data_IF_202326265223
#
_entry.id   IF_202326265223
#
_cell.length_a   1.000
_cell.length_b   1.000
_cell.length_c   1.000
_cell.angle_alpha   90.00
_cell.angle_beta   90.00
_cell.angle_gamma   90.00
#
_symmetry.space_group_name_H-M   'P 1'
#
loop_
_entity.id
_entity.type
_entity.pdbx_description
1 polymer ?
#
# COMPACT_ATOMS: atom_id res chain seq x y z
N UNK A 1 -46.11 -43.42 -42.48
CA UNK A 1 -46.40 -43.40 -44.77
C UNK A 1 -44.87 -43.36 -44.19
N UNK A 2 -43.81 -43.82 -44.98
CA UNK A 2 -42.80 -43.81 -45.93
C UNK A 2 -42.19 -43.33 -46.82
N UNK A 3 -41.18 -42.87 -46.08
CA UNK A 3 -39.89 -43.20 -47.80
C UNK A 3 -38.78 -43.23 -46.94
N UNK A 4 -38.08 -44.48 -47.12
CA UNK A 4 -36.73 -44.46 -47.26
C UNK A 4 -35.74 -44.03 -48.66
N UNK A 5 -34.39 -43.36 -48.57
CA UNK A 5 -34.02 -43.27 -49.67
C UNK A 5 -32.27 -43.39 -48.73
N UNK A 6 -32.02 -44.35 -49.47
CA UNK A 6 -30.56 -45.00 -49.35
C UNK A 6 -29.59 -43.86 -50.51
N UNK A 7 -28.64 -43.80 -50.55
CA UNK A 7 -27.38 -43.39 -51.01
C UNK A 7 -25.97 -43.58 -50.36
N UNK A 8 -25.35 -44.07 -50.86
CA UNK A 8 -23.82 -44.96 -51.24
C UNK A 8 -22.90 -44.21 -50.83
N UNK A 9 -22.02 -45.04 -50.71
CA UNK A 9 -20.23 -44.72 -50.40
C UNK A 9 -19.63 -44.21 -51.61
N UNK A 10 -18.82 -43.41 -51.70
CA UNK A 10 -17.86 -43.16 -52.28
C UNK A 10 -16.40 -43.47 -51.29
N UNK A 11 -15.53 -44.14 -51.51
CA UNK A 11 -14.37 -43.95 -50.55
C UNK A 11 -13.25 -43.41 -51.78
N UNK A 12 -12.79 -42.40 -51.29
CA UNK A 12 -11.44 -41.90 -52.05
C UNK A 12 -10.19 -42.03 -51.07
N UNK A 13 -9.32 -42.91 -51.50
CA UNK A 13 -8.35 -43.51 -50.91
C UNK A 13 -6.94 -42.03 -51.52
N UNK A 14 -6.94 -41.08 -50.46
CA UNK A 14 -5.59 -40.40 -50.53
C UNK A 14 -4.65 -41.32 -50.36
N UNK A 15 -3.56 -41.53 -50.74
CA UNK A 15 -2.47 -41.72 -50.34
C UNK A 15 -1.54 -40.94 -49.77
N UNK A 16 -0.83 -40.10 -48.89
CA UNK A 16 -0.34 -39.54 -48.51
C UNK A 16 1.16 -39.63 -48.03
N UNK A 17 1.87 -39.85 -48.78
CA UNK A 17 3.55 -40.11 -48.49
C UNK A 17 3.90 -38.98 -47.04
N UNK A 18 4.49 -39.71 -46.39
CA UNK A 18 4.70 -39.36 -45.27
C UNK A 18 6.12 -38.85 -45.08
N UNK A 19 6.83 -37.74 -45.92
CA UNK A 19 8.08 -37.36 -45.49
C UNK A 19 8.08 -37.17 -43.64
N UNK A 20 9.23 -37.39 -43.42
CA UNK A 20 9.39 -37.49 -41.84
C UNK A 20 10.09 -36.67 -41.58
N UNK A 21 10.10 -34.73 -41.22
CA UNK A 21 10.77 -34.11 -40.57
C UNK A 21 10.68 -34.27 -38.94
N UNK A 22 12.01 -34.77 -38.46
CA UNK A 22 12.27 -34.33 -36.93
C UNK A 22 12.03 -33.10 -36.70
N UNK A 23 11.39 -32.84 -36.39
CA UNK A 23 10.74 -31.55 -35.57
C UNK A 23 11.81 -31.46 -34.19
N UNK A 24 13.14 -31.24 -33.63
CA UNK A 24 13.45 -31.52 -32.52
C UNK A 24 13.00 -30.20 -31.77
N UNK A 25 11.99 -30.36 -30.88
CA UNK A 25 11.54 -29.80 -29.87
C UNK A 25 12.65 -29.52 -28.54
N UNK A 26 13.34 -28.74 -29.40
CA UNK A 26 13.91 -27.48 -28.04
C UNK A 26 12.91 -26.84 -27.41
N UNK A 27 12.46 -27.71 -26.13
CA UNK A 27 11.85 -26.67 -25.06
C UNK A 27 13.28 -25.39 -24.41
N UNK A 28 12.62 -24.32 -25.01
CA UNK A 28 12.88 -23.09 -24.48
C UNK A 28 12.68 -23.04 -22.85
N UNK A 29 13.56 -23.87 -22.18
CA UNK A 29 13.83 -23.32 -20.55
C UNK A 29 14.04 -21.77 -20.15
N UNK A 30 12.96 -21.16 -20.07
CA UNK A 30 13.31 -19.84 -19.60
C UNK A 30 13.70 -19.74 -18.61
N UNK A 31 14.98 -20.20 -18.30
CA UNK A 31 15.51 -19.96 -16.61
C UNK A 31 14.99 -18.59 -16.51
N UNK A 32 13.85 -18.75 -15.69
CA UNK A 32 13.43 -17.34 -14.85
C UNK A 32 14.71 -16.97 -14.04
N UNK A 33 15.70 -16.53 -14.53
CA UNK A 33 17.16 -16.03 -13.15
C UNK A 33 16.11 -15.21 -12.61
N UNK A 34 16.27 -15.65 -11.15
CA UNK A 34 15.82 -14.82 -10.04
C UNK A 34 17.47 -13.66 -9.71
N UNK A 35 17.13 -12.82 -10.69
CA UNK A 35 18.80 -11.99 -10.55
C UNK A 35 17.80 -11.60 -8.90
N UNK A 36 19.11 -11.89 -7.75
CA UNK A 36 18.75 -11.36 -6.25
C UNK A 36 19.00 -9.68 -6.61
N UNK A 37 18.58 -8.86 -6.65
CA UNK A 37 18.51 -7.66 -7.37
C UNK A 37 18.97 -6.79 -6.23
N UNK A 38 20.52 -6.15 -6.46
CA UNK A 38 20.75 -5.56 -4.94
C UNK A 38 20.27 -4.66 -4.19
N UNK A 39 19.83 -4.85 -3.16
CA UNK A 39 18.95 -4.02 -2.27
C UNK A 39 19.25 -2.94 -2.27
N UNK A 40 18.54 -1.62 -2.53
CA UNK A 40 18.30 -0.38 -2.45
C UNK A 40 18.61 0.47 -0.98
N UNK A 41 20.22 1.13 -1.39
CA UNK A 41 20.26 1.63 0.68
C UNK A 41 19.05 2.55 1.04
N UNK A 42 18.21 2.10 1.98
CA UNK A 42 17.34 2.50 2.83
C UNK A 42 18.29 3.87 3.77
N UNK A 43 17.28 5.35 2.91
CA UNK A 43 18.17 6.62 3.76
C UNK A 43 17.28 7.06 4.43
N UNK A 44 18.06 7.52 5.88
CA UNK A 44 17.22 8.29 7.19
C UNK A 44 17.34 9.82 6.62
N UNK A 45 16.26 10.75 7.08
CA UNK A 45 16.04 11.61 6.27
C UNK A 45 15.20 12.14 7.74
N UNK A 46 16.03 13.64 8.60
CA UNK A 46 15.28 14.41 9.84
C UNK A 46 14.00 15.35 9.44
N UNK A 47 13.29 15.53 9.25
CA UNK A 47 12.27 16.33 8.70
C UNK A 47 11.75 17.26 9.86
N UNK A 48 11.65 18.40 9.82
CA UNK A 48 11.14 19.30 10.89
C UNK A 48 9.62 19.50 10.87
N UNK A 49 8.38 18.96 10.82
CA UNK A 49 7.35 19.33 11.34
C UNK A 49 6.75 20.34 12.63
N UNK A 50 6.55 21.61 12.27
CA UNK A 50 6.42 22.59 13.28
C UNK A 50 7.11 22.73 14.18
N UNK A 51 8.71 22.51 14.06
CA UNK A 51 9.89 22.16 14.86
C UNK A 51 10.15 20.88 15.73
N UNK A 52 8.74 19.84 15.79
CA UNK A 52 9.09 18.46 15.56
C UNK A 52 9.96 17.60 14.48
N UNK A 53 10.72 16.83 15.35
CA UNK A 53 11.78 16.18 14.32
C UNK A 53 10.81 14.97 13.80
N UNK A 54 10.73 14.35 12.39
CA UNK A 54 9.95 13.76 11.98
C UNK A 54 11.21 12.85 11.17
N UNK A 55 11.07 11.68 11.30
CA UNK A 55 12.11 10.68 10.35
C UNK A 55 11.16 10.37 9.26
N UNK A 56 11.79 10.89 8.15
CA UNK A 56 11.64 9.94 7.10
C UNK A 56 12.19 9.01 6.32
N UNK A 57 11.99 7.66 5.71
CA UNK A 57 12.80 6.99 4.95
C UNK A 57 12.79 6.85 3.79
N UNK A 58 13.68 6.92 2.43
CA UNK A 58 13.65 6.94 1.40
C UNK A 58 14.54 5.88 0.91
N UNK A 59 13.82 5.42 -0.38
CA UNK A 59 14.39 4.77 -1.52
C UNK A 59 14.80 5.16 -2.73
N UNK A 60 15.99 5.57 -3.46
CA UNK A 60 15.34 6.52 -4.41
C UNK A 60 16.02 5.09 -5.89
N UNK A 61 15.12 5.42 -6.14
CA UNK A 61 15.07 5.02 -8.05
C UNK A 61 16.24 5.56 -8.64
N UNK A 62 17.01 4.70 -9.63
CA UNK A 62 18.24 5.28 -10.41
C UNK A 62 17.53 6.39 -11.20
N UNK A 63 16.48 6.20 -12.41
CA UNK A 63 16.03 7.26 -13.24
C UNK A 63 14.38 7.28 -12.36
N UNK A 64 14.36 8.04 -11.35
CA UNK A 64 12.64 8.78 -10.83
C UNK A 64 11.88 9.49 -11.53
N UNK A 65 10.76 8.65 -12.27
CA UNK A 65 9.16 9.26 -13.21
C UNK A 65 8.84 9.58 -11.80
N UNK A 66 8.67 9.36 -10.42
CA UNK A 66 7.49 10.73 -9.77
C UNK A 66 8.01 9.82 -8.19
N UNK A 67 7.27 10.32 -7.07
CA UNK A 67 7.82 10.36 -5.89
C UNK A 67 6.65 9.68 -5.62
N UNK A 68 6.76 8.98 -4.18
CA UNK A 68 5.57 8.53 -3.43
C UNK A 68 5.89 8.16 -2.00
N UNK A 69 5.03 8.92 -1.11
CA UNK A 69 5.01 9.41 0.37
C UNK A 69 3.98 7.89 0.66
N UNK A 70 4.66 7.20 1.73
CA UNK A 70 3.39 6.02 2.46
C UNK A 70 3.55 6.77 3.79
N UNK A 71 2.38 6.12 4.10
CA UNK A 71 1.70 6.64 5.68
C UNK A 71 1.29 5.08 6.38
N UNK A 72 1.97 5.16 7.45
CA UNK A 72 1.57 3.93 7.74
C UNK A 72 0.45 3.32 8.53
N UNK A 73 0.18 2.09 9.30
CA UNK A 73 -1.28 1.61 9.79
C UNK A 73 -0.89 2.22 11.14
N UNK A 74 -1.79 1.63 12.21
CA UNK A 74 -2.03 2.02 13.84
C UNK A 74 -1.24 2.06 14.24
N UNK A 75 -0.36 0.94 14.62
CA UNK A 75 0.74 0.01 15.37
C UNK A 75 2.02 0.26 14.95
N UNK A 76 2.45 -0.04 13.79
CA UNK A 76 4.09 0.04 13.48
C UNK A 76 4.13 1.02 12.58
N UNK A 77 5.41 1.53 12.00
CA UNK A 77 6.00 2.42 12.20
C UNK A 77 6.35 2.35 10.14
N UNK A 78 6.88 2.82 9.33
CA UNK A 78 6.71 2.88 8.35
C UNK A 78 7.89 2.03 7.62
N UNK A 79 9.17 1.52 8.16
CA UNK A 79 10.11 0.78 8.04
C UNK A 79 9.48 -0.93 7.78
N UNK A 80 9.35 -1.50 9.31
CA UNK A 80 8.34 -2.55 8.80
C UNK A 80 7.38 -2.74 8.02
N UNK A 81 6.63 -1.77 8.21
CA UNK A 81 5.47 -1.81 7.15
C UNK A 81 5.41 -1.79 5.27
N UNK A 82 6.59 -1.02 5.05
CA UNK A 82 6.82 -0.73 3.65
C UNK A 82 8.15 -1.18 3.28
N UNK A 83 9.11 -1.70 3.91
CA UNK A 83 10.32 -2.31 3.34
C UNK A 83 10.71 -3.60 4.18
N UNK A 84 9.82 -4.47 3.98
CA UNK A 84 9.80 -5.97 5.56
C UNK A 84 11.40 -6.57 4.60
N UNK A 85 12.48 -6.64 4.84
CA UNK A 85 13.65 -7.50 4.51
C UNK A 85 13.71 -8.72 4.45
N UNK A 86 13.61 -9.76 3.58
CA UNK A 86 13.38 -11.13 3.65
C UNK A 86 14.80 -11.68 2.87
N UNK A 87 15.65 -12.47 3.44
CA UNK A 87 16.73 -13.47 2.04
C UNK A 87 16.00 -14.52 1.23
N UNK A 88 16.13 -13.79 0.39
CA UNK A 88 15.48 -14.88 -0.48
C UNK A 88 14.18 -14.53 -0.92
N UNK A 89 13.84 -13.41 -0.50
CA UNK A 89 12.28 -13.41 -0.40
C UNK A 89 12.50 -11.45 -1.07
N UNK A 90 11.28 -11.39 -2.16
CA UNK A 90 10.88 -10.02 -2.77
C UNK A 90 9.87 -9.30 -2.24
N UNK A 91 9.76 -8.56 -0.74
CA UNK A 91 8.17 -8.43 0.32
C UNK A 91 8.47 -6.59 0.31
N UNK A 92 9.57 -6.33 0.21
CA UNK A 92 9.64 -4.67 0.16
C UNK A 92 8.63 -3.70 -0.66
N UNK A 93 7.24 -3.23 -0.36
CA UNK A 93 6.87 -2.73 -1.18
C UNK A 93 7.70 -1.65 -1.90
N UNK A 94 8.66 -0.56 -1.07
CA UNK A 94 9.50 0.38 -1.96
C UNK A 94 10.46 0.02 -2.64
N UNK A 95 10.98 -1.15 -2.35
CA UNK A 95 12.22 -1.60 -3.02
C UNK A 95 11.16 -2.13 -4.92
N UNK A 96 10.21 -2.42 -5.00
CA UNK A 96 9.25 -3.31 -5.53
C UNK A 96 8.56 -1.98 -6.72
N UNK A 97 8.34 -0.65 -5.83
CA UNK A 97 8.20 0.70 -6.67
C UNK A 97 9.25 1.17 -6.90
N UNK A 98 10.96 0.93 -6.44
CA UNK A 98 11.64 1.84 -7.02
C UNK A 98 12.58 1.11 -8.28
N UNK A 99 12.47 0.11 -8.09
CA UNK A 99 12.14 -0.85 -9.38
C UNK A 99 11.28 -0.45 -10.61
N UNK A 100 10.49 -0.05 -10.69
CA UNK A 100 9.40 0.62 -11.31
C UNK A 100 9.81 2.09 -11.66
N UNK A 101 10.72 2.38 -10.82
CA UNK A 101 11.24 3.35 -11.49
C UNK A 101 10.72 4.61 -10.55
N UNK A 102 10.01 4.25 -9.39
CA UNK A 102 9.65 5.49 -7.96
C UNK A 102 10.67 5.63 -6.79
N UNK A 103 11.04 7.29 -6.98
CA UNK A 103 11.43 7.23 -5.25
C UNK A 103 10.53 7.36 -4.52
N UNK A 104 10.69 6.24 -3.39
CA UNK A 104 10.12 5.79 -2.45
C UNK A 104 10.30 6.82 -0.43
N UNK A 105 9.20 7.14 -0.15
CA UNK A 105 9.20 7.15 0.96
C UNK A 105 8.49 6.93 1.86
N UNK A 106 8.94 7.09 3.17
CA UNK A 106 7.92 6.13 4.04
C UNK A 106 8.03 7.47 5.22
N UNK A 107 7.10 7.92 6.32
CA UNK A 107 6.84 8.78 7.09
C UNK A 107 7.06 7.70 8.14
N UNK A 108 7.20 8.17 9.58
CA UNK A 108 7.11 7.67 10.99
C UNK A 108 6.54 8.88 11.66
N UNK A 109 5.06 8.72 12.17
CA UNK A 109 4.62 9.44 12.58
C UNK A 109 4.83 9.24 14.21
N UNK A 110 4.43 11.06 15.45
CA UNK A 110 4.69 10.79 16.02
C UNK A 110 4.43 9.86 16.92
N UNK A 111 5.85 9.12 17.92
CA UNK A 111 6.07 8.28 18.65
C UNK A 111 6.18 6.73 17.97
N UNK A 112 6.17 6.74 16.74
CA UNK A 112 6.73 5.53 16.01
C UNK A 112 8.02 5.42 15.40
N UNK A 113 8.34 4.56 15.19
CA UNK A 113 9.58 4.09 14.53
C UNK A 113 10.74 5.09 15.01
N UNK A 114 11.39 5.91 14.20
CA UNK A 114 12.53 6.82 14.33
C UNK A 114 12.20 8.14 14.45
N UNK A 115 11.03 8.43 14.73
CA UNK A 115 10.31 9.67 15.28
C UNK A 115 9.82 9.52 16.63
N UNK A 116 10.63 10.30 17.64
CA UNK A 116 9.77 10.72 19.09
C UNK A 116 8.60 10.77 18.95
N UNK A 117 8.03 10.57 20.27
CA UNK A 117 6.97 11.20 20.76
C UNK A 117 6.94 12.85 21.24
N UNK A 118 5.67 13.80 20.87
CA UNK A 118 5.78 15.19 21.11
C UNK A 118 5.97 15.49 22.62
N UNK A 119 6.12 16.52 23.60
CA UNK A 119 5.53 16.88 24.80
C UNK A 119 4.74 16.43 25.21
N UNK A 120 3.18 15.73 24.85
CA UNK A 120 2.01 15.60 25.20
C UNK A 120 1.71 14.10 25.58
N UNK A 121 3.18 13.89 24.41
CA UNK A 121 2.74 12.15 24.38
C UNK A 121 1.71 11.53 23.65
N UNK A 122 0.84 12.22 23.17
CA UNK A 122 -0.45 12.05 22.62
C UNK A 122 -0.03 11.95 21.27
N UNK A 123 -0.73 11.07 19.97
CA UNK A 123 -0.99 11.20 18.64
C UNK A 123 -2.10 11.74 18.44
N UNK A 124 -2.55 12.43 17.64
CA UNK A 124 -4.11 13.17 17.34
C UNK A 124 -4.45 12.92 15.61
N UNK A 125 -5.65 12.79 14.85
CA UNK A 125 -5.68 12.88 13.41
C UNK A 125 -4.74 14.39 12.97
N UNK A 126 -5.90 15.65 13.68
CA UNK A 126 -4.78 16.48 13.35
C UNK A 126 -3.55 16.66 13.63
N UNK A 127 -2.97 16.65 14.00
CA UNK A 127 -1.40 17.06 14.43
C UNK A 127 -0.81 16.19 13.36
N UNK A 128 -1.45 14.51 13.32
CA UNK A 128 -0.59 13.70 12.21
C UNK A 128 -0.68 13.90 10.63
N UNK A 129 -2.36 14.65 10.50
CA UNK A 129 -2.42 14.96 8.77
C UNK A 129 -1.65 15.91 8.74
N UNK A 130 -1.26 16.60 9.25
CA UNK A 130 -0.62 18.45 9.49
C UNK A 130 0.94 17.89 9.63
N UNK A 131 1.67 16.81 9.89
CA UNK A 131 2.99 16.17 10.07
C UNK A 131 3.02 16.00 8.20
N UNK A 132 2.32 15.01 8.18
CA UNK A 132 1.95 14.65 6.76
C UNK A 132 2.42 15.39 5.31
N UNK A 133 1.20 16.99 5.72
CA UNK A 133 1.35 18.14 4.88
C UNK A 133 2.77 18.47 4.60
N UNK A 134 3.51 18.51 5.82
CA UNK A 134 4.93 19.02 5.92
C UNK A 134 5.76 17.78 5.47
N UNK A 135 5.78 17.06 5.55
CA UNK A 135 6.86 15.90 4.78
C UNK A 135 6.64 16.10 3.71
N UNK A 136 5.12 16.25 2.74
CA UNK A 136 5.00 16.31 1.33
C UNK A 136 5.43 17.48 0.90
N UNK A 137 5.69 18.79 1.66
CA UNK A 137 5.89 19.81 1.00
C UNK A 137 7.59 19.41 1.07
N UNK A 138 8.48 18.71 2.07
CA UNK A 138 9.89 18.55 2.03
C UNK A 138 10.35 17.92 1.00
N UNK A 139 9.27 16.67 0.55
CA UNK A 139 9.66 16.11 -0.03
C UNK A 139 9.83 16.82 -1.56
N UNK A 140 8.71 17.63 -2.17
CA UNK A 140 8.31 18.31 -3.24
C UNK A 140 9.50 19.36 -3.07
N UNK A 141 10.17 20.32 -1.92
CA UNK A 141 10.68 21.35 -2.52
C UNK A 141 12.69 20.54 -2.96
N UNK A 142 12.11 19.47 -2.08
CA UNK A 142 13.97 18.59 -2.51
C UNK A 142 13.71 18.31 -3.49
N UNK A 143 13.01 17.93 -4.39
CA UNK A 143 12.77 17.42 -5.72
C UNK A 143 12.31 18.18 -6.74
N UNK A 144 13.15 19.67 -6.35
CA UNK A 144 12.28 20.44 -7.69
C UNK A 144 10.94 21.25 -8.37
N UNK A 145 10.41 21.11 -6.67
CA UNK A 145 8.54 21.36 -6.63
C UNK A 145 7.86 20.12 -7.28
N UNK A 146 8.19 19.33 -7.71
CA UNK A 146 7.56 17.79 -7.99
C UNK A 146 6.61 17.40 -7.33
N UNK A 147 5.23 17.38 -7.51
CA UNK A 147 3.84 16.56 -6.32
C UNK A 147 4.33 15.01 -6.22
N UNK A 148 3.48 14.64 -5.57
CA UNK A 148 4.04 13.52 -4.51
C UNK A 148 2.39 12.82 -4.32
N UNK A 149 2.98 11.65 -5.21
CA UNK A 149 1.79 10.40 -5.04
C UNK A 149 1.74 9.74 -3.52
N UNK A 150 0.46 10.48 -2.88
CA UNK A 150 0.18 10.07 -1.13
C UNK A 150 -0.38 8.76 -1.07
N UNK A 151 0.50 7.80 -0.36
CA UNK A 151 -0.46 5.93 -0.01
C UNK A 151 -0.52 6.20 1.24
N UNK A 152 -1.44 6.12 1.89
CA UNK A 152 -2.21 5.26 3.01
C UNK A 152 -2.45 4.16 3.29
N UNK A 153 -1.96 3.50 4.31
CA UNK A 153 -2.82 2.07 4.54
C UNK A 153 -3.38 2.01 6.21
N UNK A 154 -4.37 1.81 5.89
CA UNK A 154 -5.34 1.19 7.31
C UNK A 154 -5.52 2.94 7.89
N UNK A 155 -5.27 2.94 8.88
CA UNK A 155 -5.08 4.15 9.57
C UNK A 155 -4.60 4.99 9.08
N UNK A 156 -3.34 5.07 8.52
CA UNK A 156 -2.58 5.74 7.15
C UNK A 156 -3.92 6.25 5.59
N UNK A 157 -4.60 5.79 5.64
CA UNK A 157 -5.66 6.04 4.49
C UNK A 157 -6.15 7.27 5.23
N UNK A 158 -6.91 6.93 6.78
CA UNK A 158 -7.98 8.17 6.70
C UNK A 158 -7.34 9.49 7.26
N UNK A 159 -6.19 9.33 7.43
CA UNK A 159 -5.13 10.12 7.57
C UNK A 159 -4.49 11.02 6.37
N UNK A 160 -4.61 10.17 5.55
CA UNK A 160 -3.98 10.71 4.10
C UNK A 160 -5.42 11.58 3.44
N UNK A 161 -6.32 11.19 3.40
CA UNK A 161 -8.08 11.81 3.34
C UNK A 161 -8.00 12.88 4.07
N UNK A 162 -7.84 13.12 5.22
CA UNK A 162 -7.87 14.24 6.41
C UNK A 162 -6.74 15.16 5.84
N UNK A 163 -5.65 14.37 5.36
CA UNK A 163 -4.05 15.74 4.65
C UNK A 163 -4.78 16.18 3.51
N UNK A 164 -5.28 15.20 2.42
CA UNK A 164 -5.47 15.75 1.22
C UNK A 164 -6.56 16.59 1.20
N UNK A 165 -7.57 16.74 1.96
CA UNK A 165 -8.82 17.81 2.27
C UNK A 165 -8.41 18.89 2.48
N UNK A 166 -7.37 18.84 3.18
CA UNK A 166 -7.46 20.25 3.95
C UNK A 166 -6.10 20.99 3.06
N UNK A 167 -5.16 20.11 2.32
CA UNK A 167 -4.19 20.75 1.47
C UNK A 167 -3.69 19.99 0.10
N UNK A 168 -4.00 19.72 -1.07
CA UNK A 168 -3.42 18.95 -1.78
C UNK A 168 -2.65 19.57 -2.56
N UNK A 169 -1.91 20.80 -2.50
CA UNK A 169 -1.07 21.42 -3.24
C UNK A 169 -0.02 20.53 -3.64
N UNK A 170 0.78 20.26 -2.93
CA UNK A 170 2.04 18.97 -3.30
C UNK A 170 1.40 17.53 -3.77
N UNK A 171 0.38 16.99 -3.76
CA UNK A 171 -0.36 15.96 -4.12
C UNK A 171 -0.42 15.48 -5.38
N UNK A 172 -0.26 14.51 -6.05
CA UNK A 172 -0.50 14.27 -7.83
C UNK A 172 -1.46 13.41 -7.73
N UNK A 173 -1.26 12.46 -6.57
CA UNK A 173 -2.70 11.66 -6.53
C UNK A 173 -2.75 10.83 -5.19
N UNK A 174 -3.92 10.56 -4.50
CA UNK A 174 -4.05 9.44 -3.33
C UNK A 174 -4.42 8.18 -3.60
N UNK A 175 -3.49 7.63 -2.74
CA UNK A 175 -4.13 5.85 -2.86
C UNK A 175 -4.41 5.68 -1.70
N UNK A 176 -5.59 5.14 -1.37
CA UNK A 176 -5.35 4.86 -0.42
C UNK A 176 -5.56 3.28 0.38
N UNK A 177 -5.63 2.45 0.93
CA UNK A 177 -5.33 1.08 1.06
C UNK A 177 -6.19 0.18 2.35
N UNK A 178 -7.39 -0.43 2.95
CA UNK A 178 -7.65 -0.60 3.86
C UNK A 178 -8.10 -0.16 4.48
N UNK A 179 -8.78 0.98 4.22
CA UNK A 179 -10.03 2.07 4.57
C UNK A 179 -10.72 1.50 5.29
N UNK A 180 -10.71 1.91 6.94
CA UNK A 180 -11.91 1.02 7.21
C UNK A 180 -13.26 1.97 7.81
N UNK A 181 -13.22 3.01 8.07
CA UNK A 181 -13.84 3.47 8.53
C UNK A 181 -14.87 4.19 7.89
N UNK A 182 -16.52 3.83 8.61
CA UNK A 182 -18.15 4.26 8.00
C UNK A 182 -18.35 5.69 8.17
N UNK A 183 -18.37 6.24 6.75
CA UNK A 183 -18.42 7.91 7.15
C UNK A 183 -20.45 8.38 7.62
N UNK A 184 -21.21 7.16 7.45
CA UNK A 184 -22.35 7.57 8.24
C UNK A 184 -22.19 6.95 10.51
N UNK A 185 -20.98 6.38 10.37
CA UNK A 185 -21.08 6.60 11.75
C UNK A 185 -19.86 7.70 12.17
N UNK A 186 -20.31 8.45 13.57
CA UNK A 186 -19.70 9.19 14.62
C UNK A 186 -18.91 8.58 14.72
N UNK A 187 -17.52 8.63 15.50
CA UNK A 187 -16.59 8.35 16.47
C UNK A 187 -16.66 9.07 17.78
N UNK A 188 -17.39 9.02 18.69
CA UNK A 188 -17.65 9.49 20.27
C UNK A 188 -15.99 10.27 20.23
N UNK A 189 -16.52 11.86 21.35
CA UNK A 189 -15.70 12.29 21.69
C UNK A 189 -15.03 11.56 22.30
N UNK A 190 -13.44 11.53 23.21
CA UNK A 190 -12.54 10.80 24.00
C UNK A 190 -13.03 11.51 24.72
N UNK A 191 -13.14 10.95 26.25
CA UNK A 191 -13.04 11.13 27.67
C UNK A 191 -12.12 12.24 27.88
N UNK A 192 -12.06 13.28 28.72
CA UNK A 192 -11.61 14.81 29.32
C UNK A 192 -10.54 13.72 30.08
N UNK A 193 -10.57 12.59 31.12
CA UNK A 193 -9.50 12.77 31.60
C UNK A 193 -8.74 10.95 31.36
N UNK A 194 -8.77 10.82 30.01
CA UNK A 194 -7.82 9.66 28.95
C UNK A 194 -6.31 9.88 29.85
N UNK A 195 -6.24 8.45 30.30
CA UNK A 195 -4.76 8.78 30.78
C UNK A 195 -4.23 7.43 29.59
N UNK A 196 -2.97 7.83 29.67
CA UNK A 196 -1.54 7.50 28.65
C UNK A 196 -2.10 5.91 29.40
N UNK A 197 -1.70 4.88 27.86
CA UNK A 197 -1.76 3.50 28.37
C UNK A 197 -0.16 2.87 28.13
N UNK A 198 0.67 3.47 27.38
CA UNK A 198 1.66 3.09 27.22
C UNK A 198 2.15 1.92 27.15
N UNK A 199 1.07 0.43 26.30
CA UNK A 199 0.94 -0.45 25.93
C UNK A 199 2.07 -1.18 25.50
N UNK A 200 2.46 -2.26 25.93
CA UNK A 200 3.50 -3.00 25.44
C UNK A 200 3.39 -3.83 24.25
N UNK A 201 3.94 -3.69 22.85
CA UNK A 201 3.63 -4.38 22.01
C UNK A 201 4.04 -5.66 21.98
N UNK A 202 3.12 -6.71 21.47
CA UNK A 202 3.85 -8.64 21.38
C UNK A 202 4.00 -9.24 19.91
N UNK A 203 4.68 -9.93 20.04
CA UNK A 203 4.57 -10.64 18.85
C UNK A 203 3.53 -11.40 18.36
N UNK A 204 2.32 -11.95 19.40
CA UNK A 204 1.10 -11.83 18.42
C UNK A 204 0.06 -11.07 17.65
N UNK A 205 0.54 -9.73 18.51
CA UNK A 205 0.12 -8.37 17.61
C UNK A 205 0.57 -8.53 16.47
N UNK A 206 1.77 -8.34 16.28
CA UNK A 206 2.71 -8.49 15.23
C UNK A 206 2.37 -9.05 13.97
N UNK A 207 2.31 -10.18 14.49
CA UNK A 207 1.62 -11.53 13.90
C UNK A 207 0.44 -11.45 13.13
N UNK A 208 -0.34 -11.14 13.92
CA UNK A 208 -2.09 -10.85 13.51
C UNK A 208 -2.23 -10.10 12.43
N UNK A 209 -1.39 -9.11 11.54
CA UNK A 209 -1.66 -8.44 10.19
C UNK A 209 -1.59 -9.71 9.31
N UNK A 210 -1.25 -11.18 9.55
CA UNK A 210 -1.43 -11.68 8.47
C UNK A 210 -2.33 -12.74 8.58
N UNK A 211 -3.49 -12.19 8.20
CA UNK A 211 -4.79 -13.10 8.28
C UNK A 211 -5.00 -14.10 7.21
N UNK A 212 -4.41 -13.88 6.15
CA UNK A 212 -4.57 -14.88 5.09
C UNK A 212 -3.83 -16.17 5.26
N UNK A 213 -3.67 -17.82 5.44
CA UNK A 213 -2.92 -18.67 5.89
C UNK A 213 -2.00 -18.88 4.49
N UNK A 214 -0.67 -19.01 4.91
CA UNK A 214 0.18 -19.33 3.16
C UNK A 214 0.19 -18.32 2.62
N UNK A 215 -0.07 -16.98 2.99
CA UNK A 215 0.09 -15.89 1.85
C UNK A 215 1.56 -15.22 2.27
N UNK A 216 1.73 -15.24 2.86
CA UNK A 216 3.41 -15.32 3.18
C UNK A 216 4.10 -15.99 3.86
N UNK A 217 5.47 -16.46 4.12
CA UNK A 217 5.97 -17.30 4.52
C UNK A 217 6.55 -17.20 5.92
N UNK A 218 6.59 -18.35 6.70
CA UNK A 218 6.37 -18.40 8.51
C UNK A 218 8.27 -17.22 8.62
N UNK A 219 9.20 -17.39 7.83
CA UNK A 219 10.30 -16.76 7.35
C UNK A 219 10.13 -15.53 7.36
N UNK A 220 9.03 -14.34 6.91
CA UNK A 220 8.58 -13.75 6.53
C UNK A 220 8.13 -13.22 7.64
N UNK A 221 6.95 -13.97 8.41
CA UNK A 221 5.88 -13.29 9.51
C UNK A 221 7.36 -13.13 10.66
N UNK A 222 8.12 -14.25 10.65
CA UNK A 222 9.23 -13.95 11.94
C UNK A 222 10.08 -12.82 12.08
N UNK A 223 10.51 -12.59 10.69
CA UNK A 223 11.12 -11.16 10.77
C UNK A 223 10.40 -10.09 10.50
N UNK A 224 9.56 -9.58 10.34
CA UNK A 224 8.06 -8.56 10.44
C UNK A 224 8.11 -8.80 11.79
N UNK A 225 8.14 -9.73 12.38
CA UNK A 225 7.67 -9.28 14.11
C UNK A 225 8.89 -8.87 14.72
N UNK A 226 9.90 -9.44 14.66
CA UNK A 226 11.69 -8.67 14.82
C UNK A 226 11.52 -7.13 14.60
N UNK A 227 11.22 -7.04 13.55
CA UNK A 227 11.40 -5.57 12.83
C UNK A 227 10.68 -4.53 13.48
N UNK A 228 9.13 -4.97 13.65
CA UNK A 228 8.04 -4.45 14.04
C UNK A 228 7.92 -4.20 15.76
N UNK A 229 8.83 -5.07 16.29
CA UNK A 229 8.98 -4.97 17.82
C UNK A 229 10.26 -4.30 18.68
N UNK A 230 11.17 -4.41 17.50
CA UNK A 230 12.31 -3.36 17.57
C UNK A 230 11.96 -1.82 17.66
N UNK A 231 10.95 -1.39 16.50
CA UNK A 231 11.07 -0.33 16.50
C UNK A 231 9.94 0.57 17.05
N UNK A 232 9.14 -0.18 17.55
CA UNK A 232 7.71 -0.30 17.83
C UNK A 232 7.99 -0.78 19.49
N UNK A 233 8.54 -0.69 19.92
CA UNK A 233 8.33 -1.82 21.31
C UNK A 233 7.11 -1.23 22.63
N UNK A 234 6.88 -0.12 22.04
CA UNK A 234 5.46 0.84 23.10
C UNK A 234 4.30 1.39 22.10
N UNK A 235 3.24 0.79 22.27
CA UNK A 235 2.02 1.18 21.08
C UNK A 235 1.85 3.28 21.59
N UNK A 236 1.84 3.71 20.71
CA UNK A 236 1.65 4.97 20.89
C UNK A 236 -0.05 5.67 21.01
N UNK A 237 -0.12 5.94 21.96
CA UNK A 237 -1.24 6.34 22.34
C UNK A 237 -2.24 7.66 21.62
N UNK A 238 -3.33 7.05 21.77
CA UNK A 238 -4.23 8.28 20.14
C UNK A 238 -4.93 8.90 21.55
N UNK A 239 -5.54 10.29 21.01
CA UNK A 239 -6.60 10.85 21.70
C UNK A 239 -7.39 11.44 20.27
N UNK A 240 -8.58 11.85 20.70
CA UNK A 240 -9.65 12.73 19.50
C UNK A 240 -9.79 12.26 18.60
N UNK A 241 -9.72 10.93 18.17
CA UNK A 241 -9.80 9.86 17.14
C UNK A 241 -11.48 10.43 16.34
N UNK A 242 -12.14 11.42 17.54
CA UNK A 242 -13.36 11.63 16.75
C UNK A 242 -13.11 12.85 15.89
N UNK A 243 -11.73 13.43 15.53
CA UNK A 243 -11.60 14.40 14.64
C UNK A 243 -11.63 13.78 13.02
N UNK A 244 -11.54 12.37 13.06
CA UNK A 244 -11.45 11.36 11.44
C UNK A 244 -13.42 11.72 11.47
N UNK A 245 -14.06 12.22 12.13
CA UNK A 245 -15.15 13.07 11.70
C UNK A 245 -15.25 13.89 10.50
N UNK A 246 -14.64 14.61 10.54
CA UNK A 246 -13.97 15.66 9.63
C UNK A 246 -13.82 15.75 8.32
N UNK A 247 -13.63 13.97 8.08
CA UNK A 247 -13.10 13.56 6.70
C UNK A 247 -14.71 13.62 6.29
N UNK A 248 -14.61 14.59 4.69
CA UNK A 248 -15.67 14.59 3.66
C UNK A 248 -14.79 14.37 2.67
N UNK A 249 -14.51 13.16 1.66
CA UNK A 249 -14.82 13.19 0.45
C UNK A 249 -15.02 13.96 -0.92
N UNK A 250 -16.33 14.45 -0.31
CA UNK A 250 -16.85 15.77 -1.21
C UNK A 250 -15.90 16.57 -1.48
N UNK A 251 -15.02 17.13 -0.16
CA UNK A 251 -13.95 17.99 -0.76
C UNK A 251 -12.50 17.93 -1.71
N UNK A 252 -12.52 16.67 -1.74
CA UNK A 252 -10.85 15.88 -2.22
C UNK A 252 -11.60 15.57 -4.07
N UNK A 253 -10.78 16.84 -4.12
CA UNK A 253 -10.82 16.72 -6.34
C UNK A 253 -9.56 16.61 -6.83
N UNK A 254 -8.10 15.90 -5.77
CA UNK A 254 -7.25 14.86 -6.15
C UNK A 254 -7.56 14.05 -6.88
N UNK A 255 -7.03 13.30 -8.28
CA UNK A 255 -7.06 11.88 -8.38
C UNK A 255 -6.90 10.79 -7.22
N UNK A 256 -8.20 9.74 -7.06
CA UNK A 256 -7.88 9.02 -6.00
C UNK A 256 -8.19 7.82 -6.45
N UNK A 257 -7.29 6.81 -6.00
CA UNK A 257 -7.06 4.90 -5.96
C UNK A 257 -7.40 4.86 -5.06
N UNK A 258 -9.14 3.62 -4.61
CA UNK A 258 -8.94 3.13 -3.74
C UNK A 258 -8.18 1.50 -4.01
N UNK A 259 -7.42 1.03 -3.21
CA UNK A 259 -7.57 -0.63 -3.54
C UNK A 259 -8.19 -1.65 -1.95
N UNK A 260 -8.45 -2.97 -2.14
CA UNK A 260 -8.82 -2.91 -1.20
C UNK A 260 -8.70 -4.49 -1.44
N UNK A 261 -8.09 -5.13 -0.48
CA UNK A 261 -7.80 -6.72 -0.43
C UNK A 261 -9.56 -7.32 0.04
N UNK A 262 -9.37 -8.27 -1.08
CA UNK A 262 -10.22 -9.35 -1.34
C UNK A 262 -10.87 -9.75 -0.05
N UNK A 263 -10.02 -10.25 0.71
CA UNK A 263 -10.25 -11.16 2.23
C UNK A 263 -10.10 -9.94 3.59
N UNK A 264 -9.79 -8.48 2.78
CA UNK A 264 -9.79 -7.64 4.40
C UNK A 264 -11.14 -7.38 5.36
N UNK A 265 -10.68 -7.97 6.56
CA UNK A 265 -11.85 -8.10 7.35
C UNK A 265 -12.10 -6.63 7.90
N UNK A 266 -11.72 -5.66 7.91
CA UNK A 266 -11.30 -4.20 8.33
C UNK A 266 -11.77 -3.42 7.23
N UNK A 267 -11.63 -4.06 5.94
CA UNK A 267 -11.75 -2.73 5.00
C UNK A 267 -13.30 -3.47 4.05
N UNK A 268 -14.71 -2.85 4.37
CA UNK A 268 -15.79 -3.89 4.13
C UNK A 268 -15.85 -3.19 2.90
N UNK A 269 -16.11 -3.83 2.04
CA UNK A 269 -16.75 -3.31 0.45
C UNK A 269 -18.05 -2.24 0.41
N UNK A 270 -18.48 -2.38 1.60
CA UNK A 270 -19.96 -1.03 1.81
C UNK A 270 -19.32 0.20 2.19
N UNK A 271 -18.11 0.33 2.80
CA UNK A 271 -17.29 1.30 3.62
C UNK A 271 -16.77 2.17 1.65
N UNK A 272 -15.98 1.23 1.47
CA UNK A 272 -15.25 1.68 0.03
C UNK A 272 -16.35 1.85 -0.74
N UNK A 273 -17.55 1.62 -1.17
CA UNK A 273 -18.32 1.83 -1.97
C UNK A 273 -18.89 2.95 -1.47
N UNK A 274 -19.20 3.52 -0.33
CA UNK A 274 -19.38 4.91 0.27
C UNK A 274 -18.63 5.98 0.13
N UNK A 275 -17.30 5.81 0.74
CA UNK A 275 -15.60 6.47 0.09
C UNK A 275 -15.78 7.01 -1.63
N UNK A 276 -16.05 5.91 -2.14
CA UNK A 276 -15.84 6.25 -3.78
C UNK A 276 -16.95 6.76 -4.25
N UNK A 277 -18.18 6.42 -3.62
CA UNK A 277 -19.63 7.83 -4.46
C UNK A 277 -19.21 8.90 -3.78
N UNK A 278 -18.65 9.23 -3.00
CA UNK A 278 -18.55 10.61 -2.33
C UNK A 278 -17.45 11.39 -2.87
N UNK A 279 -16.78 11.04 -3.13
CA UNK A 279 -15.14 11.48 -3.64
C UNK A 279 -15.80 12.77 -4.64
N UNK A 280 -15.26 13.63 -4.46
CA UNK A 280 -15.33 14.74 -5.52
C UNK A 280 -14.52 14.58 -6.79
N UNK A 281 -13.48 13.54 -6.97
CA UNK A 281 -12.37 13.49 -7.65
C UNK A 281 -13.28 12.82 -8.97
N UNK A 282 -13.17 13.86 -10.55
CA UNK A 282 -13.76 12.72 -11.77
C UNK A 282 -12.33 11.77 -12.17
N UNK A 283 -11.39 12.13 -11.52
CA UNK A 283 -10.56 10.52 -11.83
C UNK A 283 -10.23 9.74 -10.31
N UNK A 284 -10.67 8.91 -10.35
CA UNK A 284 -11.19 7.89 -9.39
C UNK A 284 -11.66 6.45 -9.80
N UNK A 285 -10.54 5.32 -9.26
CA UNK A 285 -10.52 3.96 -9.42
C UNK A 285 -10.68 3.13 -8.11
N UNK A 286 -11.37 2.15 -7.91
CA UNK A 286 -11.38 0.98 -7.19
C UNK A 286 -10.90 -0.31 -7.52
N UNK A 287 -9.86 -0.87 -7.16
CA UNK A 287 -9.39 -2.19 -7.67
C UNK A 287 -9.64 -2.90 -6.42
N UNK A 288 -10.37 -4.02 -6.41
CA UNK A 288 -10.32 -5.28 -5.25
C UNK A 288 -8.78 -6.05 -6.11
N UNK A 289 -7.78 -6.26 -4.88
CA UNK A 289 -6.81 -6.81 -5.30
C UNK A 289 -7.47 -9.04 -4.45
N UNK A 290 -7.29 -9.49 -5.84
CA UNK A 290 -7.85 -10.64 -5.21
C UNK A 290 -6.83 -12.10 -5.03
N UNK A 291 -7.41 -12.20 -3.68
CA UNK A 291 -6.52 -13.40 -2.73
C UNK A 291 -5.77 -12.16 -2.17
N UNK A 292 -6.05 -11.15 -2.05
CA UNK A 292 -5.02 -10.51 -0.67
C UNK A 292 -6.01 -9.75 0.47
N UNK A 293 -5.30 -10.03 1.73
CA UNK A 293 -6.00 -9.11 2.89
C UNK A 293 -5.80 -7.58 3.13
N UNK A 294 -5.48 -7.49 4.58
CA UNK A 294 -4.87 -6.00 4.84
C UNK A 294 -3.55 -5.53 4.49
N UNK A 295 -2.88 -7.22 4.13
CA UNK A 295 -1.07 -6.55 3.68
C UNK A 295 -0.84 -7.08 2.75
N UNK A 296 -1.89 -7.17 1.85
CA UNK A 296 -1.86 -7.59 0.41
C UNK A 296 -0.75 -7.27 -0.33
N UNK A 297 0.01 -5.75 0.10
CA UNK A 297 1.09 -5.48 -0.78
C UNK A 297 2.58 -5.92 -0.53
N UNK A 298 2.41 -7.17 0.98
CA UNK A 298 4.00 -7.91 1.42
C UNK A 298 3.33 -9.32 0.91
N UNK A 299 2.53 -10.03 0.66
CA UNK A 299 2.01 -10.91 0.58
C UNK A 299 2.02 -11.65 -0.96
N UNK A 300 1.40 -12.68 -0.97
CA UNK A 300 1.41 -13.39 -2.61
C UNK A 300 0.85 -12.76 -3.69
N UNK A 301 -0.30 -11.58 -3.23
CA UNK A 301 -1.01 -10.67 -4.26
C UNK A 301 -0.09 -9.30 -4.62
N UNK A 302 1.24 -9.21 -3.96
CA UNK A 302 2.12 -8.22 -3.88
C UNK A 302 1.82 -7.54 -5.79
N UNK A 303 2.55 -8.35 -6.29
CA UNK A 303 2.40 -8.19 -7.84
C UNK A 303 1.55 -7.60 -8.41
N UNK A 304 0.64 -8.04 -8.09
CA UNK A 304 -0.47 -7.19 -8.56
C UNK A 304 -1.25 -5.97 -7.70
N UNK A 305 -0.81 -6.15 -6.43
CA UNK A 305 -1.18 -5.11 -5.83
C UNK A 305 -0.05 -3.59 -6.61
N UNK A 306 0.80 -4.13 -6.60
CA UNK A 306 2.34 -2.99 -7.36
C UNK A 306 1.46 -2.33 -8.77
N UNK A 307 0.98 -3.55 -9.66
CA UNK A 307 1.10 -3.36 -10.95
C UNK A 307 -0.14 -2.05 -10.98
N UNK A 308 -1.37 -2.83 -9.82
CA UNK A 308 -2.51 -1.88 -10.03
C UNK A 308 -2.46 -0.69 -9.06
N UNK A 309 -1.48 -0.20 -8.50
CA UNK A 309 -0.70 1.05 -7.86
C UNK A 309 -0.12 1.71 -9.20
N UNK A 310 0.84 1.27 -9.73
CA UNK A 310 1.84 2.07 -10.75
C UNK A 310 0.47 2.22 -11.96
N UNK A 311 -0.64 1.11 -12.50
CA UNK A 311 -0.99 1.87 -13.78
C UNK A 311 -1.91 2.84 -13.12
N UNK A 312 -2.74 3.15 -11.99
CA UNK A 312 -2.82 4.36 -11.55
C UNK A 312 -1.87 5.54 -10.94
N UNK A 313 -1.36 5.86 -11.01
CA UNK A 313 -0.43 6.99 -10.59
C UNK A 313 0.97 7.05 -12.11
N UNK A 314 1.19 6.43 -12.98
CA UNK A 314 1.65 6.89 -13.83
C UNK A 314 0.85 7.39 -14.89
N UNK A 315 -0.44 7.94 -14.56
CA UNK A 315 -1.13 8.83 -15.28
C UNK A 315 -1.36 10.18 -14.91
N UNK A 316 -0.45 10.23 -13.62
CA UNK A 316 -0.29 11.70 -12.93
C UNK A 316 0.89 11.96 -12.70
N UNK A 317 2.28 11.32 -13.53
CA UNK A 317 3.11 11.82 -13.24
C UNK A 317 3.50 12.94 -14.21
N UNK A 318 3.92 14.06 -13.81
CA UNK A 318 4.45 15.26 -14.46
C UNK A 318 6.05 15.06 -15.14
#
# INVERSE_FOLDING_TARGET
MKYLLKNKFLLVLILIATIGCKAENKKAETSKTNSILAKKPLLKHTVLSDGHPMAVWEKKAENSKGLILFVHGRTWSGVPDFDLQVDGENLSLMDGLAEQGYTTFAIDLRGYGGTPRDATQWATPNVASKDILNVLNWISVKNNNSKVHLFGWSMGSALSLLATQKNANNIASLTVFGYWQDLDFKIPESLKDIQLQKSVNTAENAASDFITPGSISQKAIGTYVKMALESDPIRVDWKNESEYNDINPSLIATPVLILQGEFDPISSTTNQAKLFTQLKSSDKSWVVISGGDHVAFMEAPRENFIHSFTAFIDKFNE
#
